data_IF_999485938591
#
_entry.id   IF_999485938591
#
_cell.length_a   1.000
_cell.length_b   1.000
_cell.length_c   1.000
_cell.angle_alpha   90.00
_cell.angle_beta   90.00
_cell.angle_gamma   90.00
#
_symmetry.space_group_name_H-M   'P 1'
#
loop_
_entity.id
_entity.type
_entity.pdbx_description
1 polymer ?
#
# COMPACT_ATOMS: atom_id res chain seq x y z
N UNK A 1 43.02 -33.83 35.76
CA UNK A 1 42.36 -34.32 34.34
C UNK A 1 41.09 -34.22 34.76
N UNK A 2 40.29 -34.01 36.36
CA UNK A 2 39.04 -33.59 36.52
C UNK A 2 38.68 -32.50 35.92
N UNK A 3 39.51 -31.48 36.43
CA UNK A 3 38.88 -29.67 35.92
C UNK A 3 39.05 -29.24 34.52
N UNK A 4 39.80 -30.28 33.50
CA UNK A 4 39.62 -29.85 32.11
C UNK A 4 38.46 -30.10 31.72
N UNK A 5 37.53 -31.38 32.35
CA UNK A 5 36.33 -32.27 31.83
C UNK A 5 34.78 -30.84 32.41
N UNK A 6 35.05 -30.21 33.88
CA UNK A 6 34.23 -29.45 34.01
C UNK A 6 34.18 -28.45 33.21
N UNK A 7 35.61 -27.80 32.72
CA UNK A 7 35.42 -26.57 31.89
C UNK A 7 35.02 -26.63 30.92
N UNK A 8 35.14 -27.85 30.00
CA UNK A 8 34.20 -28.31 28.99
C UNK A 8 32.68 -28.28 29.25
N UNK A 9 32.52 -29.04 30.20
CA UNK A 9 30.86 -29.34 29.78
C UNK A 9 30.46 -28.00 30.90
N UNK A 10 30.74 -27.15 31.31
CA UNK A 10 30.68 -25.79 31.59
C UNK A 10 30.34 -24.98 30.26
N UNK A 11 31.36 -24.92 28.91
CA UNK A 11 31.43 -24.34 28.31
C UNK A 11 30.41 -24.44 27.36
N UNK A 12 29.88 -26.04 27.50
CA UNK A 12 28.81 -26.82 26.16
C UNK A 12 27.54 -26.26 26.81
N UNK A 13 27.47 -26.01 28.19
CA UNK A 13 25.96 -25.98 28.54
C UNK A 13 25.84 -24.23 28.23
N UNK A 14 26.69 -23.30 28.41
CA UNK A 14 27.27 -21.71 27.84
C UNK A 14 26.30 -21.68 26.60
N UNK A 15 26.76 -22.66 26.11
CA UNK A 15 26.66 -22.55 24.43
C UNK A 15 25.19 -22.77 24.03
N UNK A 16 24.33 -23.87 24.74
CA UNK A 16 23.21 -24.41 24.68
C UNK A 16 22.11 -23.31 25.34
N UNK A 17 22.96 -23.26 26.28
CA UNK A 17 21.90 -22.23 27.19
C UNK A 17 21.95 -20.44 26.12
N UNK A 18 22.71 -20.06 25.22
CA UNK A 18 23.22 -18.75 24.35
C UNK A 18 22.32 -19.47 23.39
N UNK A 19 22.38 -20.48 22.68
CA UNK A 19 21.32 -21.56 21.22
C UNK A 19 19.83 -21.06 21.66
N UNK A 20 19.21 -21.56 23.02
CA UNK A 20 18.21 -21.28 23.27
C UNK A 20 17.44 -20.27 23.45
N UNK A 21 18.39 -19.38 24.17
CA UNK A 21 18.14 -17.71 24.38
C UNK A 21 17.98 -16.96 23.07
N UNK A 22 18.84 -17.47 22.30
CA UNK A 22 18.73 -16.75 20.97
C UNK A 22 17.57 -17.54 19.93
N UNK A 23 17.38 -18.66 20.25
CA UNK A 23 15.86 -18.97 19.52
C UNK A 23 14.68 -18.52 19.92
N UNK A 24 14.74 -18.52 21.16
CA UNK A 24 13.51 -17.93 22.20
C UNK A 24 13.22 -16.47 22.13
N UNK A 25 14.33 -15.53 21.77
CA UNK A 25 14.06 -13.75 21.74
C UNK A 25 14.21 -13.90 19.76
N UNK A 26 14.50 -14.89 19.25
CA UNK A 26 14.33 -14.78 17.67
C UNK A 26 12.79 -15.48 17.30
N UNK A 27 12.08 -16.07 17.96
CA UNK A 27 10.75 -16.52 18.04
C UNK A 27 9.93 -15.83 18.77
N UNK A 28 10.11 -14.54 19.89
CA UNK A 28 9.42 -13.71 20.17
C UNK A 28 9.15 -12.61 19.28
N UNK A 29 10.64 -12.27 18.71
CA UNK A 29 10.50 -11.25 17.45
C UNK A 29 9.48 -11.41 16.38
N UNK A 30 9.69 -12.60 16.06
CA UNK A 30 8.65 -13.34 14.92
C UNK A 30 7.65 -13.33 15.35
N UNK A 31 7.02 -13.59 16.36
CA UNK A 31 5.76 -13.76 16.81
C UNK A 31 5.29 -12.01 17.60
N UNK A 32 5.74 -11.11 17.49
CA UNK A 32 5.31 -9.56 17.58
C UNK A 32 5.26 -9.20 16.72
N UNK A 33 6.47 -9.26 15.23
CA UNK A 33 6.19 -9.06 14.00
C UNK A 33 5.14 -9.41 13.50
N UNK A 34 4.64 -10.77 13.15
CA UNK A 34 3.50 -11.36 12.96
C UNK A 34 2.01 -10.50 13.53
N UNK A 35 2.13 -10.25 14.90
CA UNK A 35 0.72 -9.69 15.41
C UNK A 35 0.95 -7.97 15.05
N UNK A 36 2.17 -7.41 14.76
CA UNK A 36 1.94 -6.09 14.33
C UNK A 36 1.50 -6.41 12.73
N UNK A 37 1.86 -7.35 11.84
CA UNK A 37 1.42 -7.80 10.17
C UNK A 37 -0.30 -7.74 10.31
N UNK A 38 -0.57 -8.76 11.28
CA UNK A 38 -2.05 -8.78 11.33
C UNK A 38 -3.02 -7.57 11.60
N UNK A 39 -2.34 -6.90 12.47
CA UNK A 39 -3.50 -5.58 12.53
C UNK A 39 -2.84 -4.72 11.13
N UNK A 40 -2.18 -4.40 10.68
CA UNK A 40 -1.85 -3.73 9.54
C UNK A 40 -2.80 -4.32 8.29
N UNK A 41 -3.29 -5.45 8.59
CA UNK A 41 -3.77 -6.12 7.40
C UNK A 41 -5.53 -5.59 7.97
N UNK A 42 -5.90 -6.24 9.39
CA UNK A 42 -7.36 -5.88 9.69
C UNK A 42 -7.67 -4.60 9.26
N UNK A 43 -6.46 -3.00 9.53
CA UNK A 43 -6.48 -2.00 9.74
C UNK A 43 -7.07 -1.81 7.57
N UNK A 44 -6.45 -1.98 7.11
CA UNK A 44 -6.50 -2.48 5.62
C UNK A 44 -7.78 -2.86 5.07
N UNK A 45 -8.40 -3.96 5.57
CA UNK A 45 -9.62 -4.28 5.36
C UNK A 45 -10.82 -3.51 5.70
N UNK A 46 -10.89 -3.17 7.02
CA UNK A 46 -12.00 -2.23 7.33
C UNK A 46 -11.84 -0.76 6.31
N UNK A 47 -10.30 -0.14 5.84
CA UNK A 47 -10.83 0.95 5.29
C UNK A 47 -11.14 0.52 3.87
N UNK A 48 -10.31 -0.43 3.26
CA UNK A 48 -10.56 -1.05 2.56
C UNK A 48 -12.65 -0.81 1.82
N UNK A 49 -13.17 -2.38 3.06
CA UNK A 49 -14.85 -2.57 2.64
C UNK A 49 -15.19 -1.09 3.18
N UNK A 50 -14.77 -0.36 3.76
CA UNK A 50 -16.00 1.05 4.02
C UNK A 50 -15.55 1.75 3.12
N UNK A 51 -14.77 2.15 2.35
CA UNK A 51 -14.94 2.64 0.99
C UNK A 51 -15.66 1.67 -0.14
N UNK A 52 -15.39 0.40 -0.15
CA UNK A 52 -15.79 -0.22 -1.31
C UNK A 52 -17.76 -0.83 -0.95
N UNK A 53 -17.77 -0.47 0.42
CA UNK A 53 -19.46 -0.04 0.36
C UNK A 53 -20.25 1.02 0.07
N UNK A 54 -19.30 2.31 0.23
CA UNK A 54 -19.70 3.56 -0.17
C UNK A 54 -19.76 3.62 -1.74
N UNK A 55 -18.90 3.05 -2.27
CA UNK A 55 -18.79 2.94 -3.65
C UNK A 55 -19.61 2.39 -4.34
N UNK A 56 -20.28 1.33 -4.37
CA UNK A 56 -21.37 0.29 -4.54
C UNK A 56 -22.48 0.93 -4.41
N UNK A 57 -23.14 1.67 -3.08
CA UNK A 57 -24.19 2.18 -2.62
C UNK A 57 -24.68 3.19 -2.62
N UNK A 58 -23.26 4.16 -2.52
CA UNK A 58 -23.73 5.53 -2.61
C UNK A 58 -23.13 5.93 -4.37
N UNK A 59 -22.07 6.00 -4.68
CA UNK A 59 -21.53 6.18 -6.09
C UNK A 59 -21.73 5.38 -7.09
N UNK A 60 -22.72 4.07 -6.63
CA UNK A 60 -23.43 3.52 -7.85
C UNK A 60 -22.57 3.39 -9.46
N UNK A 61 -21.48 2.64 -9.23
CA UNK A 61 -20.07 2.36 -10.33
C UNK A 61 -21.10 2.85 -11.59
N UNK A 62 -20.41 3.97 -13.05
CA UNK A 62 -21.17 3.51 -14.29
C UNK A 62 -22.45 4.59 -14.03
N UNK A 63 -22.71 5.22 -12.96
CA UNK A 63 -23.88 5.88 -13.10
C UNK A 63 -23.58 7.82 -12.83
N UNK A 64 -23.46 8.00 -13.51
CA UNK A 64 -24.43 9.64 -13.31
C UNK A 64 -23.35 10.61 -12.71
N UNK A 65 -22.51 10.94 -12.53
CA UNK A 65 -22.06 12.55 -12.13
C UNK A 65 -20.30 12.56 -12.80
N UNK A 66 -20.57 13.48 -14.30
CA UNK A 66 -19.59 14.27 -14.71
C UNK A 66 -18.67 15.02 -13.72
N UNK A 67 -17.82 14.19 -12.70
CA UNK A 67 -17.25 14.97 -11.78
C UNK A 67 -15.41 14.98 -11.57
N UNK A 68 -15.11 15.27 -10.77
CA UNK A 68 -13.42 15.18 -10.77
C UNK A 68 -13.34 13.55 -11.10
N UNK A 69 -13.54 12.53 -10.62
CA UNK A 69 -12.92 11.24 -11.24
C UNK A 69 -13.21 11.27 -12.99
N UNK A 70 -14.35 11.39 -13.19
CA UNK A 70 -14.52 11.38 -15.05
C UNK A 70 -13.60 12.26 -15.22
N UNK A 71 -13.30 13.68 -14.98
CA UNK A 71 -12.10 14.45 -15.39
C UNK A 71 -11.12 14.00 -15.53
N UNK A 72 -10.53 13.01 -14.36
CA UNK A 72 -9.04 12.83 -14.75
C UNK A 72 -9.04 11.39 -15.12
N UNK A 73 -10.15 10.59 -15.05
CA UNK A 73 -10.03 8.95 -16.45
C UNK A 73 -10.00 9.92 -17.63
N UNK A 74 -10.85 10.88 -18.29
CA UNK A 74 -10.49 11.51 -19.74
C UNK A 74 -9.08 12.34 -19.89
N UNK A 75 -8.30 13.10 -19.11
CA UNK A 75 -6.80 13.12 -19.24
C UNK A 75 -6.13 11.83 -18.94
N UNK A 76 -6.50 11.10 -17.91
CA UNK A 76 -5.73 10.05 -18.46
C UNK A 76 -5.76 9.11 -19.52
N UNK A 77 -6.60 8.97 -20.11
CA UNK A 77 -7.34 8.46 -21.39
C UNK A 77 -6.39 9.14 -22.50
N UNK A 78 -7.06 10.26 -22.84
CA UNK A 78 -6.23 11.30 -23.83
C UNK A 78 -5.13 11.30 -23.95
N UNK A 79 -4.40 11.55 -22.67
CA UNK A 79 -3.17 11.44 -22.77
C UNK A 79 -2.04 9.87 -23.23
N UNK A 80 -2.69 8.91 -22.90
CA UNK A 80 -2.44 7.33 -23.16
C UNK A 80 -2.69 7.03 -25.02
N UNK A 81 -3.45 7.86 -25.36
CA UNK A 81 -4.09 7.53 -26.97
C UNK A 81 -3.83 8.99 -27.80
N UNK A 82 -3.56 10.04 -27.57
CA UNK A 82 -3.20 10.81 -27.83
C UNK A 82 -2.25 11.73 -27.73
N UNK A 83 -1.66 12.09 -26.36
CA UNK A 83 -0.90 12.66 -25.86
C UNK A 83 -0.08 12.28 -25.92
N UNK A 84 0.84 11.25 -25.78
CA UNK A 84 1.81 9.91 -25.78
C UNK A 84 2.33 9.55 -27.21
N UNK A 85 1.53 9.76 -28.33
CA UNK A 85 1.64 9.88 -30.20
C UNK A 85 2.58 11.28 -30.39
N UNK A 86 1.65 12.28 -29.85
CA UNK A 86 1.89 13.81 -29.94
C UNK A 86 3.36 14.03 -29.08
N UNK A 87 3.61 13.32 -28.37
CA UNK A 87 5.45 14.09 -27.41
C UNK A 87 5.65 13.12 -26.31
N UNK A 88 6.72 13.28 -25.53
CA UNK A 88 7.28 12.54 -24.37
C UNK A 88 6.11 12.85 -23.41
N UNK A 89 5.31 12.26 -22.57
CA UNK A 89 4.63 12.54 -21.35
C UNK A 89 3.64 13.62 -21.56
N UNK A 90 3.17 13.75 -22.93
CA UNK A 90 2.33 14.97 -23.50
C UNK A 90 1.05 14.69 -22.70
N UNK A 91 0.60 15.39 -21.98
CA UNK A 91 -0.91 14.85 -21.04
C UNK A 91 -1.60 15.89 -22.15
N UNK A 92 -3.05 15.39 -21.92
CA UNK A 92 -4.09 15.97 -23.15
C UNK A 92 -5.69 16.10 -22.43
N UNK A 93 -6.46 17.00 -22.69
CA UNK A 93 -7.56 17.02 -22.13
C UNK A 93 -8.28 17.97 -23.15
N UNK A 94 -9.56 17.48 -23.44
CA UNK A 94 -11.01 18.03 -24.66
C UNK A 94 -10.38 19.10 -24.69
N UNK A 95 -10.04 20.32 -23.86
CA UNK A 95 -9.83 21.46 -24.02
C UNK A 95 -8.45 22.22 -25.30
N UNK A 96 -7.79 21.05 -25.42
CA UNK A 96 -6.80 21.00 -25.91
C UNK A 96 -5.81 21.97 -25.57
N UNK A 97 -5.60 21.93 -24.43
CA UNK A 97 -4.73 22.92 -22.83
C UNK A 97 -3.80 21.84 -22.78
N UNK A 98 -2.65 22.32 -22.73
CA UNK A 98 -1.58 21.54 -21.93
C UNK A 98 -2.20 21.29 -20.73
N UNK A 99 -1.75 20.12 -20.50
CA UNK A 99 -2.87 20.04 -19.06
C UNK A 99 -1.25 20.39 -17.74
N UNK A 100 -1.63 21.26 -16.86
CA UNK A 100 -0.60 21.67 -15.84
C UNK A 100 -0.40 21.39 -14.62
N UNK A 101 -1.54 20.12 -14.40
CA UNK A 101 -1.38 19.85 -13.33
C UNK A 101 -0.32 17.94 -12.92
N UNK A 102 0.21 18.09 -12.12
CA UNK A 102 0.93 16.86 -11.37
C UNK A 102 0.99 15.87 -12.45
N UNK A 103 1.82 15.55 -13.00
CA UNK A 103 1.99 14.00 -13.96
C UNK A 103 1.94 12.74 -13.40
N UNK A 104 1.31 12.76 -11.77
CA UNK A 104 1.80 11.52 -11.50
C UNK A 104 0.10 10.66 -10.93
N UNK A 105 -0.85 11.46 -11.27
CA UNK A 105 -1.82 11.41 -11.18
C UNK A 105 -2.75 10.35 -12.56
N UNK A 106 -2.42 11.11 -13.74
CA UNK A 106 -2.72 10.55 -14.87
C UNK A 106 -1.50 9.37 -15.72
N UNK A 107 -0.26 9.92 -14.83
CA UNK A 107 0.57 8.00 -14.62
C UNK A 107 -0.14 7.04 -13.87
N UNK A 108 -0.40 7.27 -13.16
CA UNK A 108 -1.05 5.82 -12.18
C UNK A 108 -2.13 5.80 -12.85
N UNK A 109 -2.94 6.46 -13.13
CA UNK A 109 -4.17 6.00 -13.91
C UNK A 109 -4.06 5.32 -15.60
N UNK A 110 -3.11 5.87 -16.20
CA UNK A 110 -2.35 5.27 -17.44
C UNK A 110 -1.73 3.80 -17.32
N UNK A 111 -0.70 3.43 -16.06
CA UNK A 111 -0.80 2.23 -15.68
C UNK A 111 -1.57 1.43 -14.83
N UNK A 112 -2.69 1.88 -14.78
CA UNK A 112 -3.94 1.04 -14.08
C UNK A 112 -4.84 0.68 -15.68
N UNK A 113 -5.01 1.44 -16.09
CA UNK A 113 -5.47 1.26 -17.93
C UNK A 113 -4.64 -0.04 -18.55
N UNK A 114 -3.39 0.02 -18.51
CA UNK A 114 -2.26 -1.01 -19.24
C UNK A 114 -2.57 -2.32 -18.47
N UNK A 115 -2.24 -2.43 -17.11
CA UNK A 115 -2.36 -3.50 -15.81
C UNK A 115 -3.88 -3.96 -16.26
N UNK A 116 -4.77 -3.27 -16.37
CA UNK A 116 -6.53 -4.00 -16.23
C UNK A 116 -6.56 -4.30 -17.59
N UNK A 117 -5.92 -3.55 -18.48
CA UNK A 117 -6.36 -4.02 -19.90
C UNK A 117 -8.21 -3.54 -19.99
N UNK A 118 -8.36 -2.29 -19.49
CA UNK A 118 -9.51 -1.80 -19.20
C UNK A 118 -9.57 -0.35 -19.30
N UNK A 119 -10.38 0.00 -20.21
CA UNK A 119 -10.42 2.22 -19.73
C UNK A 119 -11.80 2.05 -19.15
N UNK A 120 -12.36 1.28 -18.27
CA UNK A 120 -13.70 1.34 -17.47
C UNK A 120 -13.87 2.52 -16.42
N UNK A 121 -14.33 3.12 -16.45
CA UNK A 121 -14.57 4.35 -15.25
C UNK A 121 -14.02 3.67 -13.89
N UNK A 122 -14.36 2.37 -13.06
CA UNK A 122 -14.23 1.57 -12.27
C UNK A 122 -12.50 1.94 -11.86
N UNK A 123 -11.68 2.05 -13.18
CA UNK A 123 -10.28 1.46 -12.80
C UNK A 123 -9.73 2.76 -11.43
N UNK A 124 -10.14 3.94 -12.11
CA UNK A 124 -9.69 5.31 -11.45
C UNK A 124 -10.64 4.53 -9.66
N UNK A 125 -11.67 4.79 -10.04
CA UNK A 125 -12.21 4.30 -8.52
C UNK A 125 -11.48 3.39 -7.85
N UNK A 126 -11.29 1.94 -8.14
CA UNK A 126 -10.65 1.15 -7.60
C UNK A 126 -9.49 1.39 -7.19
N UNK A 127 -8.47 2.63 -8.29
CA UNK A 127 -7.20 2.87 -7.40
C UNK A 127 -7.19 3.59 -6.63
N UNK A 128 -7.91 4.44 -6.28
CA UNK A 128 -8.66 5.79 -5.10
C UNK A 128 -9.08 4.70 -4.13
N UNK A 129 -9.86 3.66 -3.93
CA UNK A 129 -9.77 3.12 -2.83
C UNK A 129 -8.45 2.22 -2.20
N UNK A 130 -7.84 1.39 -2.79
CA UNK A 130 -6.57 1.06 -2.65
C UNK A 130 -5.93 2.36 -2.18
N UNK A 131 -5.68 3.36 -2.82
CA UNK A 131 -4.21 4.36 -2.31
C UNK A 131 -5.07 4.84 -0.69
N UNK A 132 -6.65 4.92 -1.34
CA UNK A 132 -7.31 5.72 -0.12
C UNK A 132 -7.17 4.60 1.68
N UNK A 133 -6.90 3.45 0.83
CA UNK A 133 -7.35 2.30 2.27
C UNK A 133 -5.38 2.33 2.56
N UNK A 134 -4.51 2.45 1.84
CA UNK A 134 -3.20 2.19 1.93
C UNK A 134 -2.75 3.90 3.19
N UNK A 135 -3.59 5.10 2.52
CA UNK A 135 -2.99 5.72 3.55
C UNK A 135 -4.03 6.02 4.71
N UNK A 136 -4.86 5.05 4.92
CA UNK A 136 -4.86 4.96 6.64
C UNK A 136 -4.30 4.08 7.39
N UNK A 137 -3.66 3.33 6.59
CA UNK A 137 -2.63 1.85 7.10
C UNK A 137 -1.29 2.99 7.63
N UNK A 138 -0.96 3.87 6.47
CA UNK A 138 0.59 4.58 6.85
C UNK A 138 0.23 5.85 7.64
N UNK A 139 -0.92 6.42 7.91
CA UNK A 139 -1.65 7.28 9.41
C UNK A 139 -1.01 6.45 10.27
N UNK A 140 -1.59 5.02 10.71
CA UNK A 140 -1.86 3.72 11.53
C UNK A 140 -0.07 3.88 12.13
N UNK A 141 0.58 3.47 11.05
CA UNK A 141 2.18 3.48 11.21
C UNK A 141 2.73 4.73 11.64
N UNK A 142 2.69 5.53 10.98
CA UNK A 142 3.12 7.24 12.05
C UNK A 142 2.72 7.54 13.41
N UNK A 143 1.07 7.11 13.52
CA UNK A 143 0.97 7.17 14.99
C UNK A 143 1.62 6.24 15.69
N UNK A 144 1.83 4.46 15.50
CA UNK A 144 2.39 3.88 16.39
C UNK A 144 3.82 4.22 16.86
N UNK A 145 4.65 4.69 15.18
CA UNK A 145 5.76 5.06 15.76
C UNK A 145 6.23 5.78 16.46
N UNK A 146 5.31 7.41 16.58
CA UNK A 146 5.59 7.91 17.26
C UNK A 146 4.88 8.47 18.30
N UNK A 147 3.65 8.17 18.82
CA UNK A 147 3.10 8.29 19.89
C UNK A 147 2.39 7.15 20.98
N UNK A 148 3.71 6.00 20.36
CA UNK A 148 2.99 4.40 20.72
C UNK A 148 4.16 4.30 21.81
N UNK A 149 5.37 5.04 21.95
CA UNK A 149 6.53 4.81 22.83
C UNK A 149 5.88 5.59 24.27
N UNK A 150 5.84 4.26 25.16
CA UNK A 150 5.28 4.24 26.60
C UNK A 150 6.50 5.35 26.83
N UNK A 151 6.09 6.58 27.64
CA UNK A 151 7.02 7.67 28.33
C UNK A 151 7.14 7.00 29.51
#
# INVERSE_FOLDING_TARGET
MIGKFFDKILAEDEEITEKVRNKNTGKERKKFRTKGFVWLVLIFLLAFVSRLIILLIVTKPGYGVIGDVFHHWQIAYLSKTVGFEHGFLRLWDFKGMEFYWGLLHPLVLILGFTISQSVSILVPQMISIIFGSLSVVVVFLIVERDFNKKA
#
